data_IF_220845643036
#
_entry.id   IF_220845643036
#
_cell.length_a   1.000
_cell.length_b   1.000
_cell.length_c   1.000
_cell.angle_alpha   90.00
_cell.angle_beta   90.00
_cell.angle_gamma   90.00
#
_symmetry.space_group_name_H-M   'P 1'
#
loop_
_entity.id
_entity.type
_entity.pdbx_description
1 polymer ?
#
# COMPACT_ATOMS: atom_id res chain seq x y z
N UNK A 1 19.69 -11.26 7.18
CA UNK A 1 19.90 -9.78 7.45
C UNK A 1 18.40 -9.50 7.36
N UNK A 2 17.90 -8.69 8.39
CA UNK A 2 16.47 -7.83 8.07
C UNK A 2 16.76 -6.60 8.51
N UNK A 3 16.27 -6.20 7.68
CA UNK A 3 16.20 -4.55 7.34
C UNK A 3 14.47 -3.59 7.22
N UNK A 4 14.61 -3.04 7.63
CA UNK A 4 12.81 -2.34 7.71
C UNK A 4 13.20 -0.58 7.82
N UNK A 5 12.93 -0.45 6.40
CA UNK A 5 12.33 1.23 6.63
C UNK A 5 10.89 1.40 6.41
N UNK A 6 10.48 2.81 7.42
CA UNK A 6 9.79 3.43 7.28
C UNK A 6 9.33 4.16 5.68
N UNK A 7 7.82 4.00 5.26
CA UNK A 7 7.72 5.11 4.07
C UNK A 7 6.56 5.91 4.29
N UNK A 8 5.86 5.70 5.47
CA UNK A 8 5.32 6.97 5.99
C UNK A 8 4.91 6.98 7.44
N UNK A 9 4.39 8.11 7.86
CA UNK A 9 4.11 8.00 9.16
C UNK A 9 2.83 7.42 9.89
N UNK A 10 2.29 6.67 8.75
CA UNK A 10 1.24 5.65 9.56
C UNK A 10 1.84 3.81 9.26
N UNK A 11 1.19 3.21 8.19
CA UNK A 11 1.75 1.88 8.58
C UNK A 11 2.55 1.19 7.20
N UNK A 12 2.90 1.75 6.50
CA UNK A 12 3.66 1.52 5.28
C UNK A 12 5.06 1.07 5.44
N UNK A 13 5.60 -0.03 5.32
CA UNK A 13 6.74 -0.41 5.32
C UNK A 13 7.58 -0.75 4.16
N UNK A 14 9.28 -1.06 4.02
CA UNK A 14 9.68 -1.76 3.31
C UNK A 14 10.48 -2.36 4.11
N UNK A 15 10.72 -4.00 3.90
CA UNK A 15 11.36 -4.95 4.34
C UNK A 15 12.08 -5.59 3.99
N UNK A 16 13.40 -5.58 3.93
CA UNK A 16 14.61 -6.36 2.92
C UNK A 16 14.96 -7.72 4.19
N UNK A 17 14.65 -8.98 3.70
CA UNK A 17 15.01 -10.20 4.30
C UNK A 17 16.19 -11.00 3.40
N UNK A 18 16.93 -11.48 4.18
CA UNK A 18 17.70 -12.28 2.88
C UNK A 18 18.22 -11.69 1.52
N UNK A 19 17.78 -10.41 1.01
CA UNK A 19 17.84 -9.93 -0.25
C UNK A 19 16.59 -9.95 -0.96
N UNK A 20 15.26 -10.59 0.03
CA UNK A 20 14.18 -10.72 -0.55
C UNK A 20 13.20 -9.27 0.02
N UNK A 21 13.15 -8.15 -0.66
CA UNK A 21 11.82 -7.07 -0.63
C UNK A 21 10.98 -7.28 -0.95
N UNK A 22 10.06 -6.45 0.01
CA UNK A 22 8.43 -6.53 0.09
C UNK A 22 8.15 -5.34 0.75
N UNK A 23 6.72 -4.34 -0.25
CA UNK A 23 6.08 -3.51 0.80
C UNK A 23 4.89 -3.71 1.61
N UNK A 24 5.13 -3.15 2.61
CA UNK A 24 3.69 -3.39 3.08
C UNK A 24 2.71 -2.33 3.40
N UNK A 25 1.42 -2.77 3.39
CA UNK A 25 0.50 -1.50 3.60
C UNK A 25 1.09 -0.26 2.60
N UNK A 26 1.15 -0.26 1.14
CA UNK A 26 1.96 1.54 1.04
C UNK A 26 0.40 1.92 0.83
N UNK A 27 0.52 3.38 1.30
CA UNK A 27 -0.38 4.52 1.40
C UNK A 27 0.23 5.45 1.50
N UNK A 28 0.72 6.27 0.21
CA UNK A 28 1.90 6.73 -0.67
C UNK A 28 1.66 7.82 -1.44
N UNK A 29 0.14 8.08 -1.30
CA UNK A 29 -0.20 9.61 -2.72
C UNK A 29 -1.63 9.49 -1.90
N UNK A 30 -1.88 10.58 -2.17
CA UNK A 30 -3.25 11.75 -2.06
C UNK A 30 -3.74 11.06 -0.48
N UNK A 31 -5.30 10.52 0.00
CA UNK A 31 -5.80 10.57 0.94
C UNK A 31 -6.06 9.61 1.33
N UNK A 32 -6.53 9.11 2.26
CA UNK A 32 -7.42 8.12 2.94
C UNK A 32 -8.57 8.57 3.31
N UNK A 33 -9.47 7.62 2.45
CA UNK A 33 -11.31 7.95 2.25
C UNK A 33 -11.90 6.57 3.09
N UNK A 34 -12.34 6.85 4.64
CA UNK A 34 -13.21 6.24 4.79
C UNK A 34 -14.63 6.27 4.79
N UNK A 35 -14.92 5.24 4.04
CA UNK A 35 -17.01 5.91 3.71
C UNK A 35 -16.86 7.08 2.70
N UNK A 36 -17.65 8.12 3.60
CA UNK A 36 -17.84 9.34 2.83
C UNK A 36 -16.41 10.71 3.18
N UNK A 37 -15.96 11.22 1.42
CA UNK A 37 -14.91 12.28 1.62
C UNK A 37 -15.12 13.03 2.41
N UNK A 38 -16.59 13.74 2.52
CA UNK A 38 -16.73 14.97 3.35
C UNK A 38 -16.91 14.97 4.77
N UNK A 39 -17.23 13.19 5.22
CA UNK A 39 -17.73 12.92 6.44
C UNK A 39 -16.41 12.57 7.01
N UNK A 40 -15.43 11.34 6.25
CA UNK A 40 -14.02 10.78 6.99
C UNK A 40 -12.68 10.94 6.05
N UNK A 41 -11.74 11.68 6.32
CA UNK A 41 -11.06 12.17 4.76
C UNK A 41 -9.76 12.18 5.66
N UNK A 42 -8.66 11.00 5.57
CA UNK A 42 -7.63 11.24 6.64
C UNK A 42 -6.26 11.71 5.17
N UNK A 43 -5.65 12.78 5.65
CA UNK A 43 -4.16 12.78 4.99
C UNK A 43 -3.23 12.63 5.75
N UNK A 44 -2.05 12.76 4.48
CA UNK A 44 -0.53 12.24 5.62
C UNK A 44 -0.19 13.59 6.11
N UNK A 45 0.16 13.69 7.42
CA UNK A 45 1.18 14.76 8.67
C UNK A 45 2.64 14.87 7.22
N UNK A 46 3.08 14.07 7.04
CA UNK A 46 4.61 14.99 6.68
C UNK A 46 4.30 13.62 5.24
N UNK A 47 4.72 14.21 4.25
CA UNK A 47 4.83 13.44 3.13
C UNK A 47 5.12 12.24 3.04
N UNK A 48 4.79 11.06 2.53
CA UNK A 48 5.38 9.87 2.29
C UNK A 48 6.88 9.77 1.56
N UNK A 49 7.70 8.46 1.51
CA UNK A 49 8.08 8.37 0.46
C UNK A 49 7.72 8.32 -0.68
N UNK A 50 8.25 9.08 -1.97
CA UNK A 50 7.68 8.89 -3.03
C UNK A 50 7.57 8.04 -3.95
N UNK A 51 7.31 7.60 -4.64
CA UNK A 51 7.28 5.92 -5.48
C UNK A 51 8.19 6.01 -6.56
N UNK A 52 8.67 6.76 -7.12
CA UNK A 52 9.53 6.69 -8.07
C UNK A 52 11.11 6.63 -6.99
N UNK A 53 10.84 6.65 -5.47
CA UNK A 53 12.08 6.79 -4.71
C UNK A 53 12.06 5.10 -4.17
N UNK A 54 11.06 4.07 -4.25
CA UNK A 54 10.88 3.01 -3.42
C UNK A 54 12.33 2.12 -3.82
N UNK A 55 12.02 1.26 -3.40
CA UNK A 55 13.21 0.16 -3.31
C UNK A 55 12.63 -0.71 -5.01
N UNK A 56 13.57 -1.54 -5.37
CA UNK A 56 13.17 -2.77 -6.10
C UNK A 56 12.52 -3.21 -5.19
N UNK A 57 11.33 -4.13 -5.16
CA UNK A 57 10.68 -5.05 -4.39
C UNK A 57 10.15 -6.41 -5.69
N UNK A 58 9.85 -7.48 -4.64
CA UNK A 58 9.63 -8.71 -5.32
C UNK A 58 8.06 -8.85 -5.37
N UNK A 59 7.13 -8.62 -3.77
CA UNK A 59 5.94 -8.28 -3.75
C UNK A 59 5.59 -7.62 -2.72
N UNK A 60 4.27 -7.23 -2.35
CA UNK A 60 3.17 -6.63 -1.84
C UNK A 60 2.55 -7.39 -0.83
N UNK A 61 2.09 -7.21 0.36
CA UNK A 61 1.63 -7.42 1.46
C UNK A 61 1.12 -6.63 1.96
N UNK A 62 -0.22 -7.22 2.21
CA UNK A 62 -1.74 -6.17 2.32
C UNK A 62 -2.89 -6.65 3.83
N UNK A 63 -1.81 -6.10 4.75
CA UNK A 63 -2.61 -6.92 5.92
C UNK A 63 -4.28 -6.65 6.19
N UNK A 64 -4.64 -5.86 6.07
CA UNK A 64 -6.10 -5.45 5.86
C UNK A 64 -7.03 -4.71 4.75
N UNK A 65 -7.78 -4.66 4.82
CA UNK A 65 -8.39 -3.93 3.68
C UNK A 65 -9.31 -2.44 4.49
N UNK A 66 -8.89 -2.06 5.38
CA UNK A 66 -8.96 -0.10 5.74
C UNK A 66 -7.82 0.21 4.91
N UNK A 67 -8.59 1.66 4.07
CA UNK A 67 -7.62 2.58 3.55
C UNK A 67 -6.27 3.15 3.49
N UNK A 68 -6.05 3.13 5.27
CA UNK A 68 -4.83 2.99 5.00
C UNK A 68 -3.71 1.80 5.26
N UNK A 69 -4.64 1.07 5.15
CA UNK A 69 -3.44 -0.34 4.93
C UNK A 69 -3.39 -0.71 3.59
N UNK A 70 -4.89 -0.30 2.74
CA UNK A 70 -5.32 -1.25 1.61
C UNK A 70 -5.58 -0.09 0.70
N UNK A 71 -4.88 1.36 0.15
CA UNK A 71 -4.93 2.02 -0.57
C UNK A 71 -4.67 2.32 -2.06
N UNK A 72 -5.83 2.01 -2.88
CA UNK A 72 -6.18 1.14 -4.05
C UNK A 72 -5.37 2.29 -5.13
N UNK A 73 -5.64 3.63 -4.66
CA UNK A 73 -4.72 4.36 -5.27
C UNK A 73 -3.04 4.45 -5.80
N UNK A 74 -2.52 3.72 -4.32
CA UNK A 74 -1.22 3.72 -4.72
C UNK A 74 -1.05 2.23 -5.06
N UNK A 75 -2.05 1.18 -5.14
CA UNK A 75 -1.74 -0.05 -5.23
C UNK A 75 -1.81 0.03 -6.91
N UNK A 76 -2.63 0.74 -7.25
CA UNK A 76 -2.99 1.34 -9.39
C UNK A 76 -1.12 1.34 -9.66
N UNK A 77 -0.51 2.34 -8.99
CA UNK A 77 0.64 2.61 -9.29
C UNK A 77 1.85 2.06 -9.22
N UNK A 78 1.66 1.30 -8.40
CA UNK A 78 3.14 0.11 -8.00
C UNK A 78 2.72 -1.55 -8.34
N UNK A 79 1.46 -1.73 -8.15
CA UNK A 79 1.06 -3.10 -8.18
C UNK A 79 1.25 -3.86 -9.84
N UNK A 80 1.21 -3.27 -10.86
CA UNK A 80 0.80 -3.79 -11.59
C UNK A 80 1.18 -5.22 -12.37
N UNK A 81 2.58 -5.43 -11.96
CA UNK A 81 3.09 -6.93 -12.22
C UNK A 81 3.77 -7.38 -11.36
N UNK A 82 3.58 -6.96 -9.93
CA UNK A 82 3.58 -7.74 -8.71
C UNK A 82 3.36 -8.96 -8.43
N UNK A 83 3.33 -9.53 -7.86
CA UNK A 83 2.54 -10.65 -6.75
C UNK A 83 2.01 -9.72 -5.52
N UNK A 84 0.65 -10.05 -4.91
CA UNK A 84 0.10 -9.25 -3.88
C UNK A 84 -0.38 -10.58 -2.96
N UNK A 85 0.68 -10.72 -1.33
CA UNK A 85 0.00 -11.74 -0.63
C UNK A 85 -0.87 -10.69 0.30
N UNK A 86 -2.30 -10.93 0.38
CA UNK A 86 -3.34 -10.19 1.32
C UNK A 86 -4.52 -11.18 2.21
N UNK A 87 -4.68 -10.54 3.22
CA UNK A 87 -6.08 -11.06 3.76
C UNK A 87 -7.51 -11.24 2.75
N UNK A 88 -8.25 -12.05 2.96
CA UNK A 88 -9.54 -12.35 2.52
C UNK A 88 -9.87 -11.28 2.15
N UNK A 89 -10.15 -10.47 3.27
CA UNK A 89 -11.01 -9.17 3.07
C UNK A 89 -10.06 -8.05 2.09
N UNK A 90 -8.58 -7.80 2.52
CA UNK A 90 -7.96 -6.85 1.18
C UNK A 90 -7.87 -7.58 -0.48
N UNK A 91 -7.93 -8.91 -0.32
CA UNK A 91 -7.88 -9.41 -1.38
C UNK A 91 -9.16 -9.65 -2.38
N UNK A 92 -10.37 -9.28 -1.48
CA UNK A 92 -11.89 -9.22 -2.40
C UNK A 92 -11.95 -7.78 -2.83
N UNK A 93 -11.45 -6.80 -1.73
CA UNK A 93 -11.52 -5.17 -2.10
C UNK A 93 -10.21 -5.20 -3.57
N UNK A 94 -9.19 -5.17 -3.32
CA UNK A 94 -8.22 -5.59 -4.85
C UNK A 94 -8.87 -6.10 -5.99
N UNK A 95 -9.49 -7.11 -5.88
CA UNK A 95 -9.69 -7.87 -7.41
C UNK A 95 -11.34 -7.02 -7.94
N UNK A 96 -12.09 -6.55 -7.12
CA UNK A 96 -13.10 -5.88 -7.56
C UNK A 96 -12.24 -4.27 -7.93
N UNK A 97 -11.80 -3.85 -7.59
CA UNK A 97 -11.11 -2.59 -7.91
C UNK A 97 -10.64 -2.85 -9.08
N UNK A 98 -9.18 -4.00 -9.46
CA UNK A 98 -9.05 -4.46 -10.56
C UNK A 98 -9.96 -5.02 -11.57
N UNK A 99 -11.17 -4.86 -11.61
CA UNK A 99 -12.01 -5.44 -12.67
C UNK A 99 -12.65 -3.53 -12.98
N UNK A 100 -11.92 -3.00 -12.02
CA UNK A 100 -12.93 -1.65 -12.55
C UNK A 100 -11.46 -0.57 -13.34
N UNK A 101 -10.51 -0.83 -12.82
CA UNK A 101 -9.64 0.18 -13.06
C UNK A 101 -8.75 -0.57 -14.60
N UNK A 102 -9.31 -1.74 -14.98
CA UNK A 102 -9.11 -2.80 -16.19
C UNK A 102 -9.88 -2.09 -17.42
#
# INVERSE_FOLDING_TARGET
MLSVKRLNLDSSWSIDFNSVNFIVDPWLIGSEIDGFKWLNEAWHVKDPVKIEDLPEFKFLMISQNYEDHCHIETLKKISDKKPIIATELAYKKIFIFKILWH
#
